data_IF_669067774947
#
_entry.id   IF_669067774947
#
_cell.length_a   1.000
_cell.length_b   1.000
_cell.length_c   1.000
_cell.angle_alpha   90.00
_cell.angle_beta   90.00
_cell.angle_gamma   90.00
#
_symmetry.space_group_name_H-M   'P 1'
#
loop_
_entity.id
_entity.type
_entity.pdbx_description
1 polymer ?
#
# COMPACT_ATOMS: atom_id res chain seq x y z
N UNK A 1 6.20 -0.69 -8.19
CA UNK A 1 5.19 -2.12 -9.11
C UNK A 1 4.55 -1.23 -10.04
N UNK A 2 4.29 0.02 -9.54
CA UNK A 2 3.25 0.97 -10.70
C UNK A 2 4.44 0.81 -12.69
N UNK A 3 5.63 1.27 -11.86
CA UNK A 3 6.58 1.77 -12.93
C UNK A 3 6.52 0.19 -13.91
N UNK A 4 6.97 -1.09 -13.64
CA UNK A 4 6.64 -2.14 -13.89
C UNK A 4 5.94 -2.70 -15.01
N UNK A 5 4.70 -2.21 -13.90
CA UNK A 5 2.93 -2.53 -15.31
C UNK A 5 3.51 -1.56 -16.29
N UNK A 6 3.91 -0.75 -15.30
CA UNK A 6 3.56 0.61 -17.36
C UNK A 6 4.73 0.27 -18.18
N UNK A 7 5.70 -0.30 -17.98
CA UNK A 7 6.42 -0.31 -19.11
C UNK A 7 5.86 -1.90 -19.89
N UNK A 8 4.95 -2.61 -19.16
CA UNK A 8 4.72 -3.99 -19.97
C UNK A 8 3.60 -3.27 -20.88
N UNK A 9 2.04 -2.22 -19.91
CA UNK A 9 1.48 -2.06 -20.62
C UNK A 9 0.65 -0.85 -19.79
N UNK A 10 1.06 0.23 -20.61
CA UNK A 10 0.53 1.49 -19.74
C UNK A 10 -1.16 1.93 -19.69
N UNK A 11 -2.07 0.89 -19.62
CA UNK A 11 -3.11 1.26 -19.11
C UNK A 11 -3.04 0.03 -17.95
N UNK A 12 -2.80 -1.54 -18.07
CA UNK A 12 -2.16 -1.96 -16.36
C UNK A 12 -1.41 -0.70 -15.58
N UNK A 13 -0.41 -0.04 -16.25
CA UNK A 13 0.22 1.36 -15.17
C UNK A 13 -0.53 1.95 -14.33
N UNK A 14 -1.27 2.02 -15.23
CA UNK A 14 -2.33 3.50 -15.16
C UNK A 14 -3.44 2.77 -13.90
N UNK A 15 -3.73 1.57 -14.37
CA UNK A 15 -4.73 0.83 -13.22
C UNK A 15 -4.24 0.78 -11.90
N UNK A 16 -3.13 0.03 -12.15
CA UNK A 16 -1.89 -0.35 -10.90
C UNK A 16 -1.66 1.13 -9.78
N UNK A 17 -1.46 2.30 -10.87
CA UNK A 17 -1.19 3.45 -10.28
C UNK A 17 -2.41 4.26 -9.67
N UNK A 18 -3.88 4.18 -10.21
CA UNK A 18 -4.92 4.36 -9.14
C UNK A 18 -4.97 3.81 -8.02
N UNK A 19 -4.97 1.96 -8.65
CA UNK A 19 -5.30 0.98 -7.27
C UNK A 19 -4.15 1.25 -6.16
N UNK A 20 -2.76 1.77 -6.47
CA UNK A 20 -1.97 1.84 -5.35
C UNK A 20 -2.43 3.69 -4.36
N UNK A 21 -2.65 4.59 -5.49
CA UNK A 21 -3.54 5.58 -4.68
C UNK A 21 -4.72 5.27 -3.67
N UNK A 22 -5.69 4.49 -4.24
CA UNK A 22 -6.69 4.35 -2.94
C UNK A 22 -6.38 3.38 -1.51
N UNK A 23 -5.60 2.48 -1.69
CA UNK A 23 -4.79 1.63 -0.30
C UNK A 23 -4.06 2.87 -0.13
N UNK A 24 -3.25 3.67 -0.46
CA UNK A 24 -2.22 4.31 0.28
C UNK A 24 -3.51 5.63 1.17
N UNK A 25 -4.60 5.80 1.18
CA UNK A 25 -5.52 6.91 1.44
C UNK A 25 -5.68 5.93 3.27
N UNK A 26 -5.74 4.76 3.05
CA UNK A 26 -6.12 3.72 4.65
C UNK A 26 -4.13 3.43 5.40
N UNK A 27 -3.37 3.62 4.17
CA UNK A 27 -2.28 3.55 4.98
C UNK A 27 -1.61 4.70 5.68
N UNK A 28 -1.99 5.64 5.15
CA UNK A 28 -1.80 7.39 5.65
C UNK A 28 -2.14 7.34 6.39
N UNK A 29 -3.68 7.35 6.82
CA UNK A 29 -4.43 7.62 8.11
C UNK A 29 -4.18 6.47 8.88
N UNK A 30 -3.57 5.49 8.67
CA UNK A 30 -2.84 4.26 9.67
C UNK A 30 -1.45 4.89 10.19
N UNK A 31 -0.95 5.79 9.74
CA UNK A 31 0.50 6.55 10.02
C UNK A 31 0.25 7.61 10.79
N UNK A 32 -0.93 8.49 10.47
CA UNK A 32 -1.24 9.53 10.73
C UNK A 32 -1.90 9.38 12.43
N UNK A 33 -2.71 8.55 12.49
CA UNK A 33 -3.25 8.06 13.69
C UNK A 33 -2.59 7.65 14.98
N UNK A 34 -1.45 6.96 15.54
CA UNK A 34 -0.59 6.84 16.41
C UNK A 34 0.42 8.10 16.36
N UNK A 35 0.42 8.92 15.49
CA UNK A 35 1.36 10.30 15.90
C UNK A 35 0.33 11.17 16.45
N UNK A 36 -0.95 11.38 16.08
CA UNK A 36 -1.68 12.37 16.81
C UNK A 36 -2.11 11.66 18.17
N UNK A 37 -1.78 10.05 18.55
CA UNK A 37 -2.55 9.77 19.75
C UNK A 37 -1.14 10.05 20.72
N UNK A 38 -0.23 9.89 20.19
CA UNK A 38 1.21 10.24 20.54
C UNK A 38 1.41 11.88 20.71
N UNK A 39 1.50 12.82 20.14
CA UNK A 39 1.31 14.17 20.35
C UNK A 39 0.24 15.07 20.07
N UNK A 40 -0.78 14.70 20.25
CA UNK A 40 -1.90 15.73 20.25
C UNK A 40 -2.35 16.15 18.76
N UNK A 41 -1.02 16.45 18.20
CA UNK A 41 -1.22 17.66 17.11
C UNK A 41 -1.51 16.98 15.50
N UNK A 42 -2.82 17.45 14.82
CA UNK A 42 -3.06 16.75 13.29
C UNK A 42 -1.95 17.44 12.56
N UNK A 43 -1.51 18.51 12.78
CA UNK A 43 -0.77 19.07 11.49
C UNK A 43 0.59 18.11 11.75
N UNK A 44 1.31 17.22 13.06
CA UNK A 44 1.94 16.54 12.89
C UNK A 44 1.95 15.54 12.14
N UNK A 45 0.88 14.83 11.95
CA UNK A 45 0.33 14.01 12.02
C UNK A 45 0.06 13.78 10.23
N UNK A 46 -0.35 14.69 9.98
CA UNK A 46 -0.85 14.93 8.63
C UNK A 46 0.98 15.20 7.79
N UNK A 47 1.72 15.69 8.48
CA UNK A 47 3.18 15.90 7.61
C UNK A 47 4.03 14.93 7.95
N UNK A 48 4.13 13.91 8.76
CA UNK A 48 4.58 12.73 8.71
C UNK A 48 3.64 11.91 7.45
N UNK A 49 2.77 11.87 7.56
CA UNK A 49 2.15 11.18 6.35
C UNK A 49 2.45 11.28 4.87
N UNK A 50 2.66 12.97 4.51
CA UNK A 50 2.81 13.55 3.43
C UNK A 50 4.42 13.05 3.36
N UNK A 51 5.38 13.07 4.13
CA UNK A 51 6.61 12.46 4.10
C UNK A 51 6.67 11.10 3.84
N UNK A 52 5.66 9.87 4.44
CA UNK A 52 5.76 8.65 3.95
C UNK A 52 4.62 8.48 2.85
N UNK A 53 4.17 9.40 2.17
CA UNK A 53 3.38 9.61 0.49
C UNK A 53 4.82 9.43 0.25
N UNK A 54 6.07 10.07 0.26
CA UNK A 54 6.58 10.70 -0.77
C UNK A 54 8.30 9.34 -1.15
N UNK A 55 7.96 8.16 -0.12
CA UNK A 55 8.52 6.64 -0.26
C UNK A 55 8.13 6.08 -1.27
N UNK A 56 6.85 6.32 -2.02
CA UNK A 56 6.63 5.82 -2.92
C UNK A 56 7.42 6.07 -4.67
N UNK A 57 6.61 7.60 -4.42
CA UNK A 57 7.37 7.82 -6.14
C UNK A 57 8.86 7.89 -5.86
N UNK A 58 9.78 8.01 -4.62
CA UNK A 58 10.87 7.52 -4.61
C UNK A 58 11.38 6.19 -4.99
N UNK A 59 10.44 5.17 -4.47
CA UNK A 59 11.00 3.74 -4.57
C UNK A 59 10.93 3.48 -6.31
N UNK A 60 9.62 3.90 -7.15
CA UNK A 60 9.51 4.07 -8.38
C UNK A 60 10.82 4.43 -8.86
N UNK A 61 11.07 5.92 -8.64
CA UNK A 61 12.12 6.74 -9.05
C UNK A 61 13.36 5.86 -9.39
N UNK A 62 13.97 4.95 -7.91
CA UNK A 62 14.76 3.98 -8.08
C UNK A 62 14.68 2.73 -8.76
N UNK A 63 13.47 2.52 -8.85
CA UNK A 63 13.12 1.06 -10.04
C UNK A 63 13.76 1.41 -11.02
N UNK A 64 13.09 2.78 -11.65
CA UNK A 64 13.50 3.33 -12.59
C UNK A 64 15.20 3.12 -13.11
N UNK A 65 15.74 3.73 -12.28
CA UNK A 65 17.35 3.69 -12.61
C UNK A 65 18.03 2.50 -11.88
N UNK A 66 17.56 1.70 -11.68
CA UNK A 66 18.10 0.66 -11.56
C UNK A 66 17.60 -0.85 -12.34
N UNK A 67 16.63 -0.42 -13.12
CA UNK A 67 16.05 -1.59 -14.01
C UNK A 67 16.02 -1.51 -15.77
N UNK A 68 16.08 -0.07 -15.65
CA UNK A 68 15.57 0.96 -17.32
C UNK A 68 14.76 -0.19 -17.77
N UNK A 69 15.08 -0.34 -19.42
CA UNK A 69 13.81 -0.10 -20.38
C UNK A 69 13.56 -1.65 -20.77
N UNK A 70 14.34 -2.79 -19.55
CA UNK A 70 13.97 -3.91 -20.10
C UNK A 70 13.88 -5.11 -19.04
N UNK A 71 12.61 -5.76 -18.24
CA UNK A 71 12.64 -6.20 -17.60
C UNK A 71 11.86 -8.02 -18.30
N UNK A 72 13.08 -8.62 -17.68
CA UNK A 72 12.69 -10.52 -18.31
C UNK A 72 11.73 -10.81 -17.09
N UNK A 73 10.46 -11.40 -17.51
CA UNK A 73 9.78 -12.20 -16.27
C UNK A 73 9.56 -12.62 -15.32
N UNK A 74 10.84 -13.64 -14.98
CA UNK A 74 11.98 -13.59 -14.20
C UNK A 74 12.25 -12.91 -13.01
N UNK A 75 12.71 -11.59 -13.43
CA UNK A 75 13.41 -10.60 -12.38
C UNK A 75 11.69 -9.97 -12.53
N UNK A 76 10.68 -10.12 -12.62
CA UNK A 76 9.44 -8.90 -12.76
C UNK A 76 8.84 -9.82 -11.25
N UNK A 77 8.99 -11.50 -11.74
CA UNK A 77 8.24 -12.30 -10.15
C UNK A 77 9.09 -12.09 -9.48
N UNK A 78 10.31 -11.72 -9.25
CA UNK A 78 11.45 -11.69 -8.21
C UNK A 78 11.36 -10.34 -7.37
N UNK A 79 10.78 -9.55 -8.13
CA UNK A 79 10.67 -7.92 -7.59
C UNK A 79 9.12 -8.03 -7.09
N UNK A 80 7.98 -8.56 -7.61
CA UNK A 80 7.26 -8.79 -6.67
C UNK A 80 7.13 -9.35 -5.64
N UNK A 81 7.46 -10.66 -6.02
CA UNK A 81 8.06 -11.60 -4.68
C UNK A 81 8.47 -10.92 -3.25
N UNK A 82 9.47 -9.84 -3.62
CA UNK A 82 9.98 -8.92 -2.44
C UNK A 82 8.99 -8.27 -2.25
N UNK A 83 8.30 -7.03 -3.01
CA UNK A 83 7.73 -6.42 -2.52
C UNK A 83 6.35 -6.97 -1.33
N UNK A 84 5.66 -8.04 -1.61
CA UNK A 84 5.17 -9.03 -1.36
C UNK A 84 5.43 -9.36 0.13
N UNK A 85 6.99 -9.69 0.15
CA UNK A 85 7.38 -10.18 1.14
C UNK A 85 7.24 -8.86 2.40
N UNK A 86 7.73 -7.75 2.31
CA UNK A 86 7.63 -6.44 2.89
C UNK A 86 6.45 -6.17 3.17
N UNK A 87 5.51 -6.47 2.73
CA UNK A 87 4.25 -5.54 2.71
C UNK A 87 3.38 -6.68 3.79
N UNK A 88 3.55 -8.01 3.87
CA UNK A 88 2.71 -9.01 4.75
C UNK A 88 4.21 -8.61 5.92
N UNK A 89 5.25 -8.70 5.91
CA UNK A 89 5.56 -8.17 6.98
C UNK A 89 5.43 -7.03 7.71
N UNK A 90 5.09 -6.13 7.06
CA UNK A 90 4.54 -4.61 8.03
C UNK A 90 3.30 -5.06 8.73
N UNK A 91 2.04 -5.58 7.68
CA UNK A 91 1.21 -6.67 8.18
C UNK A 91 1.06 -6.76 9.62
N UNK A 92 1.39 -8.12 9.68
CA UNK A 92 2.13 -9.22 10.34
C UNK A 92 2.64 -8.53 11.75
N UNK A 93 4.13 -8.16 11.64
CA UNK A 93 4.21 -7.51 12.74
C UNK A 93 4.17 -5.98 12.73
N UNK A 94 3.60 -5.02 12.16
CA UNK A 94 3.15 -3.53 12.82
C UNK A 94 2.08 -3.76 12.92
N UNK A 95 0.86 -3.59 11.71
CA UNK A 95 -0.37 -2.94 11.58
C UNK A 95 -1.04 -4.05 12.31
N UNK A 96 -1.06 -5.46 12.42
CA UNK A 96 -1.77 -6.08 13.22
C UNK A 96 -2.07 -6.22 14.65
N UNK A 97 -0.39 -6.21 15.32
CA UNK A 97 -0.02 -5.76 16.50
C UNK A 97 -0.87 -4.61 17.26
N UNK A 98 -0.41 -3.41 16.40
CA UNK A 98 -1.27 -1.90 16.89
C UNK A 98 -2.54 -2.17 16.97
N UNK A 99 -2.77 -2.82 15.79
CA UNK A 99 -4.98 -2.89 15.77
C UNK A 99 -5.37 -3.76 17.14
N UNK A 100 -5.09 -4.41 17.51
CA UNK A 100 -5.27 -4.90 18.92
C UNK A 100 -4.80 -4.05 20.26
N UNK A 101 -3.31 -3.09 19.76
CA UNK A 101 -3.28 -2.59 20.78
C UNK A 101 -4.52 -1.45 21.10
N UNK A 102 -5.17 -0.96 20.12
CA UNK A 102 -6.06 -0.09 19.82
C UNK A 102 -7.46 -0.50 20.75
N UNK A 103 -7.96 -1.46 20.30
CA UNK A 103 -8.75 -1.98 20.14
C UNK A 103 -9.24 -3.15 21.49
N UNK A 104 -8.48 -2.76 22.55
CA UNK A 104 -8.27 -3.80 23.69
C UNK A 104 -9.46 -4.44 24.17
N UNK A 105 -10.93 -3.79 24.25
CA UNK A 105 -11.81 -4.47 25.08
C UNK A 105 -12.93 -5.39 23.67
N UNK A 106 -12.27 -5.21 22.36
CA UNK A 106 -13.31 -5.45 21.39
C UNK A 106 -12.69 -6.11 20.28
N UNK A 107 -12.10 -7.25 20.18
CA UNK A 107 -10.81 -8.15 19.38
C UNK A 107 -12.24 -8.55 18.14
N UNK A 108 -12.95 -8.18 18.18
CA UNK A 108 -13.43 -9.39 16.80
C UNK A 108 -13.91 -7.54 16.06
N UNK A 109 -13.78 -6.60 16.13
CA UNK A 109 -13.45 -5.36 15.43
C UNK A 109 -12.42 -5.17 14.00
N UNK A 110 -11.21 -5.80 14.46
CA UNK A 110 -10.12 -6.10 13.93
C UNK A 110 -10.05 -7.25 13.09
N UNK A 111 -10.80 -8.33 13.40
CA UNK A 111 -10.97 -9.59 12.28
C UNK A 111 -12.28 -8.60 11.25
N UNK A 112 -13.21 -8.42 11.88
CA UNK A 112 -14.06 -7.58 11.05
C UNK A 112 -13.55 -6.78 10.10
N UNK A 113 -12.83 -5.31 10.74
CA UNK A 113 -12.19 -4.96 10.02
C UNK A 113 -11.08 -4.99 8.35
N UNK A 114 -10.37 -6.24 8.94
CA UNK A 114 -9.36 -6.96 8.39
C UNK A 114 -10.33 -7.53 6.93
N UNK A 115 -11.05 -8.18 7.33
CA UNK A 115 -11.86 -9.19 6.23
C UNK A 115 -12.67 -7.74 5.25
N UNK A 116 -13.12 -7.33 6.14
CA UNK A 116 -13.78 -5.80 5.30
C UNK A 116 -12.78 -4.82 4.24
N UNK A 117 -11.74 -4.84 5.16
CA UNK A 117 -10.93 -4.10 3.88
C UNK A 117 -9.81 -5.17 2.99
N UNK A 118 -10.08 -6.30 2.83
CA UNK A 118 -9.66 -7.32 1.92
C UNK A 118 -10.81 -7.70 0.92
N UNK A 119 -12.30 -7.18 1.32
CA UNK A 119 -12.98 -7.41 0.69
C UNK A 119 -13.22 -6.05 -0.76
N UNK A 120 -13.31 -4.98 0.38
CA UNK A 120 -12.56 -3.75 -0.50
C UNK A 120 -11.52 -3.53 -1.56
N UNK A 121 -10.90 -4.02 -1.78
CA UNK A 121 -9.49 -4.57 -2.26
C UNK A 121 -9.49 -5.64 -3.42
N UNK A 122 -10.61 -6.50 -3.09
CA UNK A 122 -10.81 -7.42 -3.72
C UNK A 122 -11.68 -7.00 -4.82
N UNK A 123 -12.84 -6.56 -4.38
CA UNK A 123 -14.02 -5.30 -5.30
C UNK A 123 -13.40 -4.26 -5.88
N UNK A 124 -12.48 -3.73 -5.20
CA UNK A 124 -12.16 -2.76 -6.06
C UNK A 124 -11.06 -2.84 -7.48
N UNK A 125 -10.12 -4.31 -7.53
CA UNK A 125 -9.11 -4.76 -8.47
C UNK A 125 -10.05 -5.07 -9.34
N UNK A 126 -11.21 -6.10 -8.91
CA UNK A 126 -12.12 -7.07 -10.32
C UNK A 126 -13.08 -5.56 -10.42
N UNK A 127 -13.20 -4.93 -10.21
CA UNK A 127 -14.12 -3.72 -10.70
C UNK A 127 -13.11 -2.12 -11.84
N UNK A 128 -11.89 -2.51 -11.72
CA UNK A 128 -10.81 -2.33 -12.93
C UNK A 128 -11.09 -2.99 -13.56
N UNK A 129 -10.74 -4.27 -13.44
CA UNK A 129 -10.70 -5.23 -14.15
C UNK A 129 -11.76 -5.42 -15.44
N UNK A 130 -12.63 -5.58 -14.84
CA UNK A 130 -13.70 -5.26 -15.95
C UNK A 130 -13.88 -3.87 -16.69
N UNK A 131 -13.98 -3.18 -15.95
CA UNK A 131 -14.01 -1.59 -16.53
C UNK A 131 -12.50 -1.48 -17.68
N UNK A 132 -12.18 -2.56 -17.78
CA UNK A 132 -10.81 -2.46 -19.04
C UNK A 132 -9.68 -1.85 -18.95
N UNK A 133 -9.78 -1.16 -17.12
CA UNK A 133 -8.11 -0.69 -17.07
C UNK A 133 -7.71 -1.12 -16.37
#
# INVERSE_FOLDING_TARGET
ATYVGAIQNSSVGFSLAVGIGLHNIPEGITVAAPIYFATGSRWRGIFWCAISAVAEPVGGHVAWLAIGDGMDPVSEGNLFGIMCRVMVCICVKGLIPTSYRFTKDKPHVVTVGMFAGMFIMVASLTLFGYAGV
#
